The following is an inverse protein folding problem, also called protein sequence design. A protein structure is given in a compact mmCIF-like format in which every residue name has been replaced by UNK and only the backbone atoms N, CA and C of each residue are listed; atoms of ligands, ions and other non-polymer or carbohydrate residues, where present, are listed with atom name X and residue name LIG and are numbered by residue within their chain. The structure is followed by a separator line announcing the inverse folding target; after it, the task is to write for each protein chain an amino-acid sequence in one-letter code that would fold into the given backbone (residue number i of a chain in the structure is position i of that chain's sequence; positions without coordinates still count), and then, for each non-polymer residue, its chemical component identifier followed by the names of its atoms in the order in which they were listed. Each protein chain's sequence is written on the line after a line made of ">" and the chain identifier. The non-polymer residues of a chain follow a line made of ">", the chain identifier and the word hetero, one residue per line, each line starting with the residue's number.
data_IF_729818671580
#
_entry.id   IF_729818671580
#
_cell.length_a   1.000
_cell.length_b   1.000
_cell.length_c   1.000
_cell.angle_alpha   90.00
_cell.angle_beta   90.00
_cell.angle_gamma   90.00
#
_symmetry.space_group_name_H-M   'P 1'
#
loop_
_entity.id
_entity.type
_entity.pdbx_description
1 polymer ?
#
# COMPACT_ATOMS: atom_id res chain seq x y z
N UNK A 1 18.15 -11.58 11.47
CA UNK A 1 16.35 -11.06 12.02
C UNK A 1 16.23 -9.66 11.72
N UNK A 2 17.22 -8.45 11.54
CA UNK A 2 16.96 -7.30 11.60
C UNK A 2 16.36 -6.86 10.29
N UNK A 3 17.67 -7.14 9.26
CA UNK A 3 17.03 -7.19 7.44
C UNK A 3 15.82 -7.86 7.03
N UNK A 4 15.15 -8.39 7.73
CA UNK A 4 13.66 -8.67 7.63
C UNK A 4 12.83 -7.38 7.64
N UNK A 5 12.92 -6.94 8.67
CA UNK A 5 12.15 -5.69 9.57
C UNK A 5 12.23 -4.19 8.59
N UNK A 6 13.87 -4.45 8.56
CA UNK A 6 13.69 -3.24 7.23
C UNK A 6 13.27 -3.41 6.09
N UNK A 7 13.51 -4.20 5.53
CA UNK A 7 12.73 -5.03 3.90
C UNK A 7 11.42 -5.28 3.79
N UNK A 8 10.73 -5.71 5.10
CA UNK A 8 9.02 -5.48 5.10
C UNK A 8 8.52 -4.00 5.29
N UNK A 9 9.14 -3.00 5.83
CA UNK A 9 9.40 -1.43 6.32
C UNK A 9 9.40 -0.66 4.59
N UNK A 10 10.73 -0.99 3.97
CA UNK A 10 11.12 -0.50 2.94
C UNK A 10 10.12 -0.71 1.54
N UNK A 11 9.21 -1.76 1.48
CA UNK A 11 8.37 -2.08 0.24
C UNK A 11 7.15 -1.98 1.06
N UNK A 12 6.93 -1.76 2.37
CA UNK A 12 5.71 -1.32 2.90
C UNK A 12 5.00 0.11 2.05
N UNK A 13 6.51 0.76 2.77
CA UNK A 13 6.57 2.39 2.22
C UNK A 13 6.15 2.68 0.84
N UNK A 14 6.99 1.55 -0.52
CA UNK A 14 6.69 1.47 -1.90
C UNK A 14 4.82 1.61 -1.73
N UNK A 15 4.91 0.04 -1.76
CA UNK A 15 3.32 -0.04 -1.48
C UNK A 15 2.20 0.89 -1.11
N UNK A 16 2.70 2.26 -0.34
CA UNK A 16 1.44 2.43 0.61
C UNK A 16 0.49 1.89 1.30
N UNK A 17 1.24 0.32 2.17
CA UNK A 17 0.55 -0.22 3.04
C UNK A 17 0.76 0.43 4.59
N UNK A 18 -0.63 0.38 5.24
CA UNK A 18 0.04 1.15 6.71
C UNK A 18 0.79 0.43 7.49
N UNK A 19 1.52 1.50 8.34
CA UNK A 19 1.07 2.91 8.70
C UNK A 19 1.35 3.71 7.49
N UNK A 20 2.22 3.64 6.66
CA UNK A 20 3.06 4.44 5.46
C UNK A 20 2.10 4.88 3.96
N UNK A 21 0.56 4.42 4.70
CA UNK A 21 -0.13 4.33 4.01
C UNK A 21 -0.34 6.72 3.31
N UNK A 22 -0.38 7.20 4.28
CA UNK A 22 -0.86 8.66 4.15
C UNK A 22 -0.33 9.43 3.00
N UNK A 23 0.89 8.97 2.40
CA UNK A 23 1.07 10.27 0.86
C UNK A 23 0.25 9.41 -0.30
N UNK A 24 -0.23 8.03 -0.14
CA UNK A 24 -1.27 7.98 -1.57
C UNK A 24 -2.50 8.38 -1.57
N UNK A 25 -2.82 8.98 -0.73
CA UNK A 25 -4.80 9.46 -0.57
C UNK A 25 -4.22 11.01 -1.11
N UNK A 26 -2.88 11.55 -1.14
CA UNK A 26 -2.17 13.11 -1.43
C UNK A 26 -1.85 13.35 -2.72
N UNK A 27 -0.75 12.21 -3.64
CA UNK A 27 -0.30 11.93 -4.72
C UNK A 27 -0.97 12.31 -5.35
N UNK A 28 -2.29 11.23 -5.42
CA UNK A 28 -3.27 10.33 -6.10
C UNK A 28 -4.29 11.78 -6.16
N UNK A 29 -4.50 12.41 -5.65
CA UNK A 29 -5.40 13.91 -5.85
C UNK A 29 -4.76 14.86 -6.32
N UNK A 30 -3.21 14.74 -6.08
CA UNK A 30 -2.44 16.29 -6.65
C UNK A 30 -2.08 15.87 -8.34
N UNK A 31 -2.66 14.18 -8.70
CA UNK A 31 -1.62 14.56 -9.91
C UNK A 31 -2.67 14.05 -11.15
N UNK A 32 -2.63 14.18 -12.53
CA UNK A 32 -3.50 13.90 -13.33
C UNK A 32 -3.82 12.26 -13.65
N UNK A 33 -5.08 11.97 -13.79
CA UNK A 33 -5.81 10.53 -13.41
C UNK A 33 -4.84 9.87 -14.11
N UNK A 34 -4.60 9.81 -15.17
CA UNK A 34 -3.40 8.84 -16.32
C UNK A 34 -2.35 8.72 -15.65
N UNK A 35 -1.42 9.99 -14.72
CA UNK A 35 -0.54 9.23 -14.23
C UNK A 35 -0.82 8.42 -12.55
N UNK A 36 -1.98 8.46 -12.75
CA UNK A 36 -2.83 8.39 -11.07
C UNK A 36 -2.87 6.92 -10.95
N UNK A 37 -3.40 6.38 -12.65
CA UNK A 37 -3.70 5.22 -13.17
C UNK A 37 -2.30 3.96 -13.16
N UNK A 38 -1.08 4.93 -13.80
CA UNK A 38 0.38 4.20 -13.51
C UNK A 38 0.63 3.74 -11.88
N UNK A 39 0.55 4.84 -11.51
CA UNK A 39 1.03 4.89 -10.17
C UNK A 39 0.10 3.90 -9.15
N UNK A 40 -0.72 3.90 -9.02
CA UNK A 40 -1.66 2.45 -8.35
C UNK A 40 -1.75 1.07 -8.97
N UNK A 41 -1.14 0.91 -10.38
CA UNK A 41 -1.24 -0.26 -10.98
C UNK A 41 0.15 -0.92 -11.11
N UNK A 42 0.85 -0.30 -12.03
CA UNK A 42 1.99 -0.43 -12.54
C UNK A 42 3.32 -0.04 -11.77
N UNK A 43 3.41 0.84 -10.60
CA UNK A 43 4.11 0.70 -9.84
C UNK A 43 4.04 -0.36 -8.77
N UNK A 44 3.49 -0.90 -8.78
CA UNK A 44 3.16 -1.58 -7.56
C UNK A 44 3.49 -3.34 -8.19
N UNK A 45 3.94 -3.92 -9.34
CA UNK A 45 4.18 -4.72 -10.04
C UNK A 45 5.76 -4.91 -9.24
N UNK A 46 6.30 -4.39 -9.51
CA UNK A 46 7.78 -4.58 -8.87
C UNK A 46 8.76 -4.82 -7.18
N UNK A 47 7.62 -4.03 -6.87
CA UNK A 47 7.81 -4.63 -5.25
C UNK A 47 7.17 -5.40 -5.04
N UNK A 48 5.97 -6.07 -5.52
CA UNK A 48 5.22 -7.22 -5.24
C UNK A 48 5.98 -8.48 -5.76
N UNK A 49 6.62 -8.47 -6.60
CA UNK A 49 7.66 -9.58 -7.18
C UNK A 49 8.27 -9.91 -6.54
N UNK A 50 8.91 -8.46 -5.48
CA UNK A 50 10.05 -8.76 -5.30
C UNK A 50 9.40 -9.63 -3.55
N UNK A 51 8.52 -9.11 -3.04
CA UNK A 51 7.90 -10.11 -1.89
C UNK A 51 7.43 -11.02 -2.30
N UNK A 52 7.10 -11.47 -3.78
CA UNK A 52 6.63 -12.72 -3.80
C UNK A 52 8.60 -13.56 -4.04
N UNK A 53 9.04 -12.96 -4.82
CA UNK A 53 10.72 -13.97 -4.42
C UNK A 53 10.90 -14.41 -3.36
N UNK A 54 10.56 -13.17 -2.31
CA UNK A 54 11.38 -13.61 -0.87
C UNK A 54 10.25 -13.87 0.41
N UNK A 55 9.45 -14.42 0.06
CA UNK A 55 8.40 -14.71 0.62
C UNK A 55 8.15 -15.64 1.67
N UNK A 56 9.45 -17.04 1.50
CA UNK A 56 9.47 -17.93 2.83
C UNK A 56 10.61 -16.99 3.63
N UNK A 57 11.49 -16.35 3.30
CA UNK A 57 12.17 -15.29 3.91
C UNK A 57 11.60 -14.24 5.05
N UNK A 58 9.91 -13.89 4.41
CA UNK A 58 9.76 -12.78 5.23
C UNK A 58 9.02 -12.89 6.67
N UNK A 59 9.08 -11.70 7.73
CA UNK A 59 8.43 -12.05 8.86
C UNK A 59 7.05 -12.13 9.00
N UNK A 60 6.33 -13.47 8.99
CA UNK A 60 4.70 -13.71 9.02
C UNK A 60 4.12 -12.61 9.87
N UNK A 61 4.71 -12.52 10.56
CA UNK A 61 3.32 -11.80 11.81
C UNK A 61 3.72 -10.30 11.33
N UNK A 62 4.84 -9.18 11.62
CA UNK A 62 4.74 -8.21 10.54
C UNK A 62 3.84 -8.09 9.48
N UNK A 63 3.97 -8.61 8.36
CA UNK A 63 3.67 -8.84 7.09
C UNK A 63 1.92 -9.04 7.40
N UNK A 64 1.34 -9.98 8.56
CA UNK A 64 0.21 -9.80 8.66
C UNK A 64 -0.48 -8.83 9.37
N UNK A 65 0.06 -8.29 10.32
CA UNK A 65 -0.06 -6.61 10.74
C UNK A 65 -0.30 -5.74 10.21
N UNK A 66 0.82 -5.78 9.22
CA UNK A 66 0.24 -4.10 8.20
C UNK A 66 -0.80 -4.76 7.37
N UNK A 67 -1.18 -5.89 7.00
CA UNK A 67 -2.12 -6.48 6.28
C UNK A 67 -3.58 -5.81 6.57
N UNK A 68 -3.86 -6.26 8.15
CA UNK A 68 -5.23 -6.19 8.44
C UNK A 68 -5.27 -4.14 8.76
N UNK A 69 -3.81 -3.78 9.05
CA UNK A 69 -4.11 -2.20 9.30
C UNK A 69 -4.38 -1.84 7.74
N UNK A 70 -3.83 -1.95 7.08
CA UNK A 70 -4.12 -1.80 5.81
C UNK A 70 -5.59 -1.82 5.61
N UNK A 71 -6.42 -3.18 5.41
CA UNK A 71 -7.24 -3.27 5.45
C UNK A 71 -8.16 -2.13 5.91
N UNK A 72 -8.23 -2.33 7.79
CA UNK A 72 -8.98 -1.35 8.47
C UNK A 72 -8.94 0.21 7.71
N UNK A 73 -7.71 0.83 7.85
CA UNK A 73 -7.55 2.09 7.91
C UNK A 73 -7.90 2.44 6.11
N UNK A 74 -7.52 1.51 5.02
CA UNK A 74 -8.09 1.58 4.06
C UNK A 74 -9.85 2.02 3.66
N UNK A 75 -10.13 1.11 4.26
CA UNK A 75 -11.63 0.69 4.67
C UNK A 75 -12.21 1.55 5.26
N UNK A 76 -11.71 2.69 6.58
CA UNK A 76 -12.34 3.60 7.19
C UNK A 76 -12.11 4.94 6.65
N UNK A 77 -10.92 4.99 5.97
CA UNK A 77 -10.19 6.34 5.23
C UNK A 77 -10.88 6.69 4.13
N UNK A 78 -11.73 5.75 3.40
CA UNK A 78 -12.45 6.18 2.18
C UNK A 78 -13.70 6.27 2.22
N UNK A 79 -14.72 5.68 3.45
CA UNK A 79 -15.85 6.03 3.48
C UNK A 79 -16.56 7.76 3.65
N UNK A 80 -14.72 8.66 4.34
CA UNK A 80 -15.19 10.02 4.22
C UNK A 80 -14.69 10.60 3.25
N UNK A 81 -14.23 10.58 2.19
CA UNK A 81 -13.67 10.96 0.94
C UNK A 81 -15.16 11.08 -0.16
N UNK A 82 -15.06 12.73 -0.69
CA UNK A 82 -16.18 12.99 -1.90
C UNK A 82 -15.40 12.78 -2.82
N UNK A 83 -13.92 12.83 -3.02
CA UNK A 83 -12.81 12.83 -3.87
C UNK A 83 -13.20 11.79 -4.43
N UNK A 84 -13.42 11.32 -5.71
CA UNK A 84 -13.09 9.74 -6.68
C UNK A 84 -11.64 9.35 -6.48
N UNK A 85 -10.39 10.36 -6.54
CA UNK A 85 -8.70 10.15 -6.71
C UNK A 85 -8.53 9.22 -5.19
N UNK A 86 -9.21 9.69 -4.26
CA UNK A 86 -9.04 9.62 -2.85
C UNK A 86 -9.55 8.50 -2.34
N UNK A 87 -10.77 8.22 -2.95
CA UNK A 87 -11.64 6.90 -2.81
C UNK A 87 -10.60 5.66 -3.33
N UNK A 88 -10.19 6.10 -4.71
CA UNK A 88 -9.32 4.97 -5.37
C UNK A 88 -7.85 4.52 -4.43
N UNK A 89 -7.87 5.64 -4.09
CA UNK A 89 -6.35 5.25 -3.07
C UNK A 89 -6.77 4.82 -2.04
N UNK A 90 -7.58 4.82 -1.36
CA UNK A 90 -7.84 3.99 -0.19
C UNK A 90 -8.86 2.76 -0.32
N UNK A 91 -9.31 2.69 -1.88
CA UNK A 91 -9.62 1.12 -1.81
C UNK A 91 -7.85 0.48 -2.36
N UNK A 92 -7.00 1.56 -2.98
CA UNK A 92 -6.01 0.77 -3.16
C UNK A 92 -5.01 -0.07 -2.26
N UNK A 93 -4.90 1.02 -1.09
CA UNK A 93 -4.44 0.51 0.37
C UNK A 93 -5.54 -0.85 1.00
N UNK A 94 -6.26 -0.84 0.80
CA UNK A 94 -7.14 -1.64 1.13
C UNK A 94 -6.99 -3.36 0.60
N UNK A 95 -6.66 -3.17 -0.91
CA UNK A 95 -6.86 -4.34 -1.83
C UNK A 95 -4.89 -4.57 -1.37
N UNK A 96 -4.22 -3.61 -1.30
CA UNK A 96 -2.47 -4.27 -0.97
C UNK A 96 -2.56 -4.52 0.33
N UNK A 97 -3.40 -4.69 1.51
CA UNK A 97 -3.77 -5.49 2.54
C UNK A 97 -4.31 -6.76 2.22
N UNK A 98 -4.95 -7.28 1.40
CA UNK A 98 -5.38 -8.62 0.86
C UNK A 98 -4.39 -9.34 0.32
#
# INVERSE_FOLDING_TARGET
>A
MLSQYLFLVALGMKLGLAPFHFWVPEVTQGIPIKSGLILLTWQKLAPISIMYQLSPYLNKNMMITMALMSILLGGWGGLNQMQTRKIMAYSSIAHMGW
#
